data_IF_716386184094
#
_entry.id   IF_716386184094
#
_cell.length_a   1.000
_cell.length_b   1.000
_cell.length_c   1.000
_cell.angle_alpha   90.00
_cell.angle_beta   90.00
_cell.angle_gamma   90.00
#
_symmetry.space_group_name_H-M   'P 1'
#
loop_
_entity.id
_entity.type
_entity.pdbx_description
1 polymer ?
#
# COMPACT_ATOMS: atom_id res chain seq x y z
N UNK A 1 38.28 27.31 66.50
CA UNK A 1 37.99 25.78 65.83
C UNK A 1 36.01 25.76 66.12
N UNK A 2 35.98 25.83 64.80
CA UNK A 2 34.29 25.27 64.37
C UNK A 2 34.17 25.41 62.89
N UNK A 3 34.32 23.64 62.74
CA UNK A 3 33.77 23.30 61.41
C UNK A 3 32.14 23.43 61.18
N UNK A 4 32.13 23.95 59.87
CA UNK A 4 31.25 23.73 59.04
C UNK A 4 31.25 22.81 57.87
N UNK A 5 30.19 21.77 58.12
CA UNK A 5 30.57 20.89 57.17
C UNK A 5 29.06 21.09 56.15
N UNK A 6 29.21 21.30 54.77
CA UNK A 6 27.93 22.05 53.96
C UNK A 6 27.63 20.09 53.23
N UNK A 7 26.44 19.51 53.55
CA UNK A 7 26.06 18.43 53.33
C UNK A 7 25.32 19.14 51.55
N UNK A 8 26.02 18.67 50.38
CA UNK A 8 25.38 19.12 48.92
C UNK A 8 24.34 17.97 49.15
N UNK A 9 23.38 18.05 48.73
CA UNK A 9 22.28 17.29 48.50
C UNK A 9 22.29 16.94 46.71
N UNK A 10 22.29 15.77 46.53
CA UNK A 10 22.49 15.24 44.97
C UNK A 10 21.11 14.97 44.54
N UNK A 11 20.17 16.12 43.95
CA UNK A 11 19.07 15.98 43.75
C UNK A 11 18.75 14.82 41.86
N UNK A 12 18.97 13.60 41.83
CA UNK A 12 18.93 12.79 40.99
C UNK A 12 17.81 12.88 40.71
N UNK A 13 17.55 14.27 39.37
CA UNK A 13 16.04 13.94 38.74
C UNK A 13 16.00 12.62 37.78
N UNK A 14 15.21 11.91 38.12
CA UNK A 14 15.11 10.52 37.75
C UNK A 14 13.97 10.96 36.52
N UNK A 15 14.39 11.21 35.26
CA UNK A 15 14.42 11.81 33.82
C UNK A 15 13.31 10.19 33.32
N UNK A 16 12.31 10.12 33.91
CA UNK A 16 11.67 8.41 33.31
C UNK A 16 11.79 8.95 31.47
N UNK A 17 11.71 8.33 30.50
CA UNK A 17 11.00 8.04 29.54
C UNK A 17 9.50 8.13 29.39
N UNK A 18 8.64 9.32 29.24
CA UNK A 18 7.30 8.64 29.12
C UNK A 18 7.04 7.82 27.67
N UNK A 19 7.25 6.72 27.62
CA UNK A 19 6.92 5.80 26.52
C UNK A 19 5.52 6.14 26.56
N UNK A 20 5.01 7.04 25.50
CA UNK A 20 3.79 7.13 24.59
C UNK A 20 3.57 5.93 24.37
N UNK A 21 2.66 4.77 25.22
CA UNK A 21 2.04 3.82 24.30
C UNK A 21 1.61 4.09 23.03
N UNK A 22 1.46 4.01 22.29
CA UNK A 22 0.40 4.27 21.02
C UNK A 22 -0.82 3.54 21.68
N UNK A 23 -2.01 3.52 22.07
CA UNK A 23 -2.71 2.78 21.92
C UNK A 23 -3.66 2.23 20.80
N UNK A 24 -2.77 0.91 20.42
CA UNK A 24 -2.59 0.58 19.07
C UNK A 24 -1.58 0.35 18.31
N UNK A 25 -1.43 -0.38 17.43
CA UNK A 25 -0.38 -1.19 16.41
C UNK A 25 -0.03 -0.25 15.49
N UNK A 26 1.41 -0.76 14.78
CA UNK A 26 1.71 0.12 14.31
C UNK A 26 0.42 1.03 12.90
N UNK A 27 -0.24 0.50 12.35
CA UNK A 27 -1.42 0.64 11.77
C UNK A 27 -2.63 1.29 12.54
N UNK A 28 -2.45 1.14 13.48
CA UNK A 28 -4.01 2.05 14.36
C UNK A 28 -3.62 3.30 13.64
N UNK A 29 -5.07 3.82 13.64
CA UNK A 29 -5.56 5.33 12.83
C UNK A 29 -4.67 5.52 11.65
N UNK A 30 -4.19 4.22 10.90
CA UNK A 30 -4.18 4.73 9.30
C UNK A 30 -5.39 4.73 8.06
N UNK A 31 -5.59 5.10 7.30
CA UNK A 31 -6.43 5.08 6.57
C UNK A 31 -5.99 4.57 4.79
N UNK A 32 -6.83 3.68 4.50
CA UNK A 32 -6.18 3.51 3.40
C UNK A 32 -7.75 2.86 2.05
N UNK A 33 -7.36 3.04 1.11
CA UNK A 33 -7.97 2.93 -0.31
C UNK A 33 -7.32 1.36 -1.16
N UNK A 34 -8.33 0.67 -1.42
CA UNK A 34 -8.04 -0.60 -2.50
C UNK A 34 -9.07 -0.66 -3.24
N UNK A 35 -8.31 -0.60 -4.54
CA UNK A 35 -8.93 0.27 -6.13
C UNK A 35 -9.11 -1.25 -6.73
N UNK A 36 -10.08 -1.73 -7.43
CA UNK A 36 -9.89 -2.52 -8.86
C UNK A 36 -10.22 -1.54 -9.34
N UNK A 37 -9.32 -1.08 -10.92
CA UNK A 37 -9.42 0.00 -11.64
C UNK A 37 -10.11 -0.47 -12.82
N UNK A 38 -10.26 -2.29 -13.13
CA UNK A 38 -10.61 -2.59 -14.85
C UNK A 38 -11.61 -3.84 -14.30
N UNK A 39 -11.98 -4.45 -15.23
CA UNK A 39 -12.22 -5.55 -15.37
C UNK A 39 -12.32 -6.41 -16.38
N UNK A 40 -11.80 -5.74 -17.46
CA UNK A 40 -11.14 -5.96 -18.74
C UNK A 40 -9.92 -7.53 -19.09
N UNK A 41 -9.77 -8.82 -19.68
CA UNK A 41 -8.74 -9.11 -19.72
C UNK A 41 -7.99 -8.64 -20.83
N UNK A 42 -6.62 -8.58 -21.21
CA UNK A 42 -6.04 -8.66 -22.39
C UNK A 42 -6.87 -8.63 -23.91
N UNK A 43 -7.61 -9.82 -23.61
CA UNK A 43 -8.57 -10.01 -24.99
C UNK A 43 -9.44 -8.98 -25.02
N UNK A 44 -10.09 -8.27 -24.08
CA UNK A 44 -11.44 -7.44 -23.66
C UNK A 44 -12.62 -8.19 -23.61
N UNK A 45 -12.30 -9.91 -22.91
CA UNK A 45 -13.43 -10.25 -22.47
C UNK A 45 -13.43 -9.84 -20.96
N UNK A 46 -14.38 -10.18 -20.11
CA UNK A 46 -14.49 -9.90 -18.96
C UNK A 46 -13.83 -10.52 -17.73
N UNK A 47 -12.75 -10.04 -17.13
CA UNK A 47 -11.55 -10.84 -15.70
C UNK A 47 -12.41 -10.61 -14.61
N UNK A 48 -12.26 -11.89 -13.40
CA UNK A 48 -12.30 -11.11 -11.68
C UNK A 48 -11.13 -10.88 -10.87
N UNK A 49 -9.69 -10.87 -12.41
CA UNK A 49 -8.52 -11.09 -11.52
C UNK A 49 -8.21 -9.25 -10.48
N UNK A 50 -8.72 -8.66 -10.96
CA UNK A 50 -8.56 -6.86 -10.52
C UNK A 50 -9.55 -6.97 -9.24
N UNK A 51 -10.59 -7.45 -9.24
CA UNK A 51 -11.51 -7.60 -8.11
C UNK A 51 -11.49 -8.88 -7.18
N UNK A 52 -10.45 -9.58 -7.46
CA UNK A 52 -9.86 -10.72 -6.70
C UNK A 52 -9.10 -9.68 -5.72
N UNK A 53 -7.85 -9.21 -6.83
CA UNK A 53 -6.77 -8.40 -5.96
C UNK A 53 -7.33 -7.81 -4.88
N UNK A 54 -8.31 -6.77 -5.51
CA UNK A 54 -8.82 -5.57 -4.04
C UNK A 54 -9.55 -6.77 -3.14
N UNK A 55 -10.32 -7.32 -3.40
CA UNK A 55 -11.04 -8.25 -2.29
C UNK A 55 -10.19 -8.95 -0.85
N UNK A 56 -9.12 -9.92 -1.70
CA UNK A 56 -8.29 -10.37 -0.93
C UNK A 56 -6.58 -9.33 -0.34
N UNK A 57 -6.26 -8.91 -1.06
CA UNK A 57 -5.39 -6.89 -0.85
C UNK A 57 -6.25 -6.53 0.31
N UNK A 58 -7.43 -6.25 0.52
CA UNK A 58 -8.27 -5.92 1.72
C UNK A 58 -7.94 -6.39 2.97
N UNK A 59 -8.30 -7.56 2.43
CA UNK A 59 -8.66 -8.87 4.03
C UNK A 59 -6.51 -8.80 4.67
N UNK A 60 -5.51 -8.75 3.48
CA UNK A 60 -4.36 -9.10 3.99
C UNK A 60 -4.21 -7.68 4.45
N UNK A 61 -4.39 -6.56 4.53
CA UNK A 61 -4.24 -5.21 5.20
C UNK A 61 -4.36 -5.17 6.66
N UNK A 62 -6.06 -6.25 6.68
CA UNK A 62 -6.69 -6.28 8.04
C UNK A 62 -5.73 -7.13 8.31
N UNK A 63 -5.17 -8.48 7.96
CA UNK A 63 -4.22 -9.46 9.18
C UNK A 63 -2.54 -8.94 8.52
N UNK A 64 -2.39 -7.75 8.24
CA UNK A 64 -1.10 -6.56 8.56
C UNK A 64 -1.44 -5.58 9.64
N UNK A 65 -2.83 -5.73 10.24
CA UNK A 65 -3.21 -5.17 11.53
C UNK A 65 -3.76 -3.57 11.08
N UNK A 66 -4.45 -3.48 10.04
CA UNK A 66 -5.17 -2.48 9.38
C UNK A 66 -6.30 -2.43 10.20
N UNK A 67 -6.93 -1.49 10.45
CA UNK A 67 -8.42 -1.91 10.87
C UNK A 67 -9.53 -2.06 9.85
N UNK A 68 -10.75 -2.59 9.82
CA UNK A 68 -11.34 -3.47 8.65
C UNK A 68 -12.10 -1.85 8.42
N UNK A 69 -12.28 -0.90 9.45
CA UNK A 69 -13.34 0.27 8.97
C UNK A 69 -12.39 1.57 8.17
N UNK A 70 -11.26 1.04 7.98
CA UNK A 70 -10.09 2.11 7.85
C UNK A 70 -9.95 1.84 6.26
N UNK A 71 -10.39 0.71 6.03
CA UNK A 71 -10.03 0.41 4.30
C UNK A 71 -11.41 0.87 3.97
N UNK A 72 -11.24 1.26 2.51
CA UNK A 72 -12.25 2.02 1.40
C UNK A 72 -12.26 0.99 0.05
N UNK A 73 -12.84 0.00 -0.15
CA UNK A 73 -12.81 -0.19 -1.56
C UNK A 73 -13.03 0.09 -2.51
N UNK A 74 -12.82 -0.23 -3.74
CA UNK A 74 -13.76 0.53 -4.68
C UNK A 74 -13.76 -0.55 -5.85
N UNK A 75 -14.68 -0.46 -6.79
CA UNK A 75 -14.68 -1.59 -8.01
C UNK A 75 -15.28 -0.60 -8.96
N UNK A 76 -15.06 -0.91 -10.33
CA UNK A 76 -15.61 -0.48 -11.65
C UNK A 76 -16.79 -1.39 -11.75
N UNK A 77 -17.33 -2.17 -10.91
CA UNK A 77 -18.61 -3.01 -11.10
C UNK A 77 -19.38 -3.55 -9.68
N UNK A 78 -19.48 -2.45 -8.91
CA UNK A 78 -19.30 -2.46 -7.45
C UNK A 78 -21.24 -3.35 -7.27
N UNK A 79 -21.57 -3.62 -7.96
CA UNK A 79 -22.85 -3.86 -7.94
C UNK A 79 -22.64 -5.67 -7.83
N UNK A 80 -22.05 -6.21 -7.95
CA UNK A 80 -21.29 -7.62 -8.39
C UNK A 80 -20.81 -8.46 -6.77
N UNK A 81 -20.78 -7.20 -5.99
CA UNK A 81 -19.57 -7.74 -4.92
C UNK A 81 -20.50 -6.71 -3.51
N UNK A 82 -21.93 -7.55 -3.41
CA UNK A 82 -22.74 -6.97 -2.17
C UNK A 82 -22.38 -7.42 -0.92
N UNK A 83 -21.49 -8.18 -0.91
CA UNK A 83 -21.03 -8.62 0.39
C UNK A 83 -20.00 -7.45 1.20
N UNK A 84 -19.27 -7.08 -0.03
CA UNK A 84 -18.16 -5.71 0.05
C UNK A 84 -18.46 -4.43 0.17
N UNK A 85 -19.41 -4.65 -0.52
CA UNK A 85 -20.03 -2.63 -0.70
C UNK A 85 -18.92 -1.77 -1.30
N UNK A 86 -18.00 -2.45 -2.44
CA UNK A 86 -17.14 -1.28 -2.95
C UNK A 86 -17.87 -0.11 -3.23
N UNK A 87 -17.24 1.01 -3.38
CA UNK A 87 -17.65 2.60 -3.75
C UNK A 87 -17.20 1.90 -5.22
N UNK A 88 -18.01 3.14 -6.49
CA UNK A 88 -17.36 3.03 -8.11
C UNK A 88 -15.84 3.62 -8.19
N UNK A 89 -15.24 3.12 -8.62
CA UNK A 89 -14.07 2.95 -9.46
C UNK A 89 -14.12 4.36 -9.66
N UNK A 90 -13.73 5.83 -9.52
CA UNK A 90 -13.54 7.55 -10.18
C UNK A 90 -13.02 8.07 -9.41
N UNK A 91 -12.10 8.93 -10.15
CA UNK A 91 -11.08 9.56 -9.65
C UNK A 91 -11.86 10.35 -8.66
N UNK A 92 -12.81 11.28 -8.67
CA UNK A 92 -13.59 12.04 -7.83
C UNK A 92 -14.21 11.16 -6.46
N UNK A 93 -14.68 9.85 -6.47
CA UNK A 93 -14.87 8.75 -5.54
C UNK A 93 -13.69 8.86 -4.51
N UNK A 94 -13.16 8.37 -5.29
CA UNK A 94 -11.31 7.73 -4.78
C UNK A 94 -10.75 9.17 -3.74
N UNK A 95 -10.80 10.14 -4.32
CA UNK A 95 -10.32 11.52 -3.92
C UNK A 95 -10.84 11.87 -2.79
N UNK A 96 -12.13 11.80 -2.88
CA UNK A 96 -13.03 12.48 -1.80
C UNK A 96 -13.23 11.56 -0.27
N UNK A 97 -13.05 9.97 -0.74
CA UNK A 97 -12.65 9.03 0.13
C UNK A 97 -11.56 9.48 0.72
N UNK A 98 -10.23 9.05 -0.16
CA UNK A 98 -8.93 9.46 0.73
C UNK A 98 -9.07 11.06 1.32
N UNK A 99 -9.23 12.11 1.32
CA UNK A 99 -9.95 13.13 1.77
C UNK A 99 -10.56 13.03 3.48
N UNK A 100 -11.84 12.78 3.20
CA UNK A 100 -12.95 11.91 4.20
C UNK A 100 -11.82 11.63 5.69
N UNK A 101 -11.20 10.38 5.08
CA UNK A 101 -10.67 9.32 5.47
C UNK A 101 -9.08 10.08 6.49
N UNK A 102 -8.70 10.83 5.71
CA UNK A 102 -7.39 11.71 5.90
C UNK A 102 -7.64 13.02 7.19
N UNK A 103 -9.31 13.28 7.25
CA UNK A 103 -9.98 14.09 8.03
C UNK A 103 -9.47 13.37 9.69
N UNK A 104 -9.80 11.81 9.63
CA UNK A 104 -10.12 10.96 10.92
C UNK A 104 -8.98 10.47 11.19
N UNK A 105 -8.04 9.44 10.19
CA UNK A 105 -7.03 8.91 10.42
C UNK A 105 -5.73 9.35 10.16
N UNK A 106 -4.98 9.55 11.18
CA UNK A 106 -3.97 11.16 11.36
C UNK A 106 -2.67 9.69 11.52
N UNK A 107 -2.57 8.94 11.47
CA UNK A 107 -1.05 8.33 11.71
C UNK A 107 -0.52 8.15 10.31
N UNK A 108 -1.08 7.98 8.97
CA UNK A 108 -0.50 7.37 7.67
C UNK A 108 -1.72 7.05 6.93
N UNK A 109 -1.65 7.21 5.42
CA UNK A 109 -2.65 6.49 4.52
C UNK A 109 -1.94 5.54 3.46
N UNK A 110 -2.97 4.68 2.98
CA UNK A 110 -2.11 3.66 2.45
C UNK A 110 -3.40 3.88 0.70
N UNK A 111 -2.37 3.47 -0.30
CA UNK A 111 -3.13 3.68 -1.53
C UNK A 111 -2.84 2.01 -2.43
N UNK A 112 -3.74 1.19 -2.90
CA UNK A 112 -3.69 0.09 -3.62
C UNK A 112 -4.52 0.26 -4.40
N UNK A 113 -3.63 0.39 -6.10
CA UNK A 113 -5.11 -0.26 -6.73
C UNK A 113 -4.45 -1.37 -7.78
N UNK A 114 -5.47 -1.71 -8.47
CA UNK A 114 -4.49 -3.63 -9.28
C UNK A 114 -5.85 -3.12 -10.39
N UNK A 115 -4.93 -2.72 -11.71
CA UNK A 115 -5.56 -2.40 -12.91
C UNK A 115 -4.81 -2.78 -14.50
N UNK A 116 -5.53 -1.96 -15.17
CA UNK A 116 -4.39 -2.07 -16.47
C UNK A 116 -3.51 -0.25 -16.10
N UNK A 117 -2.62 -0.12 -17.23
CA UNK A 117 -1.93 0.68 -17.23
C UNK A 117 -1.15 0.76 -18.52
N UNK A 118 -1.09 2.37 -19.07
CA UNK A 118 -0.27 2.56 -20.20
C UNK A 118 1.14 3.30 -19.85
N UNK A 119 1.32 3.82 -20.95
CA UNK A 119 2.69 5.27 -20.32
C UNK A 119 2.58 6.45 -19.93
N UNK A 120 0.82 6.69 -20.39
CA UNK A 120 0.29 7.68 -19.48
C UNK A 120 -0.62 7.69 -18.50
N UNK A 121 -0.51 6.62 -18.01
CA UNK A 121 -1.15 6.28 -16.43
C UNK A 121 -1.50 4.88 -16.00
N UNK A 122 -2.48 4.87 -14.85
CA UNK A 122 -3.13 3.68 -14.96
C UNK A 122 -4.97 3.71 -15.43
N UNK A 123 -5.53 2.64 -15.90
CA UNK A 123 -6.77 2.90 -15.89
C UNK A 123 -7.91 2.61 -14.89
N UNK A 124 -8.87 3.66 -14.96
CA UNK A 124 -9.82 3.40 -14.27
C UNK A 124 -11.36 3.25 -14.58
N UNK A 125 -11.91 2.33 -15.39
CA UNK A 125 -13.12 2.45 -15.92
C UNK A 125 -12.53 2.85 -16.92
N UNK A 126 -13.59 4.29 -17.33
CA UNK A 126 -13.24 4.97 -18.91
C UNK A 126 -12.27 5.82 -18.74
N UNK A 127 -11.74 5.92 -17.72
CA UNK A 127 -10.39 7.13 -17.57
C UNK A 127 -9.30 6.66 -16.90
N UNK A 128 -8.51 7.91 -17.82
CA UNK A 128 -6.41 7.63 -17.43
C UNK A 128 -6.32 7.99 -16.28
N UNK A 129 -6.03 7.86 -14.53
CA UNK A 129 -5.84 8.32 -13.86
C UNK A 129 -4.35 8.87 -14.00
N UNK A 130 -3.41 9.65 -14.04
CA UNK A 130 -2.56 10.11 -14.69
C UNK A 130 -1.40 10.39 -13.14
N UNK A 131 -0.24 10.08 -13.64
CA UNK A 131 0.79 10.04 -12.32
C UNK A 131 0.89 11.48 -11.54
N UNK A 132 0.87 12.89 -12.24
CA UNK A 132 0.59 13.99 -11.64
C UNK A 132 -0.56 14.34 -10.95
N UNK A 133 -1.86 13.40 -11.45
CA UNK A 133 -3.23 13.97 -10.54
C UNK A 133 -3.03 13.06 -9.59
N UNK A 134 -2.38 11.57 -9.63
CA UNK A 134 -2.64 10.78 -8.00
C UNK A 134 -1.47 11.37 -7.01
N UNK A 135 -0.16 11.92 -7.61
CA UNK A 135 0.45 12.89 -6.55
C UNK A 135 -0.42 14.07 -6.31
N UNK A 136 -1.02 14.58 -6.80
CA UNK A 136 -1.87 15.89 -6.12
C UNK A 136 -3.02 15.93 -4.80
N UNK A 137 -3.73 14.28 -5.68
CA UNK A 137 -5.00 13.84 -4.71
C UNK A 137 -3.95 13.15 -2.90
N UNK A 138 -2.46 12.69 -3.17
CA UNK A 138 -2.28 11.96 -1.97
C UNK A 138 -1.73 13.26 -1.38
N UNK A 139 -1.07 13.92 -1.95
CA UNK A 139 -0.49 15.07 -1.08
C UNK A 139 -1.60 16.09 -0.57
N UNK A 140 -3.05 15.97 -0.88
CA UNK A 140 -4.02 17.10 -0.28
C UNK A 140 -4.51 15.98 0.79
N UNK A 141 -4.60 14.63 1.16
CA UNK A 141 -5.46 13.49 1.29
C UNK A 141 -4.39 13.81 2.54
N UNK A 142 -3.04 13.15 2.24
CA UNK A 142 -2.12 12.45 3.13
C UNK A 142 -1.16 13.88 3.17
N UNK A 143 -1.30 14.81 3.77
CA UNK A 143 0.15 15.99 3.69
C UNK A 143 0.75 15.23 4.98
N UNK A 144 2.31 15.24 4.59
CA UNK A 144 3.49 15.17 5.91
C UNK A 144 3.12 14.07 6.72
N UNK A 145 2.69 12.63 5.98
CA UNK A 145 2.49 11.82 6.79
C UNK A 145 2.96 10.36 6.14
N UNK A 146 3.41 9.78 6.89
CA UNK A 146 3.78 8.32 6.29
C UNK A 146 3.21 8.00 5.25
N UNK A 147 3.26 7.50 4.41
CA UNK A 147 2.24 6.69 3.05
C UNK A 147 2.99 5.97 2.13
N UNK A 148 1.80 5.08 2.31
CA UNK A 148 2.83 3.59 1.25
C UNK A 148 1.51 3.38 -0.15
N UNK A 149 2.03 3.80 -1.47
CA UNK A 149 1.28 3.99 -2.69
C UNK A 149 1.83 2.04 -3.25
N UNK A 150 0.78 1.36 -3.79
CA UNK A 150 1.21 0.08 -3.91
C UNK A 150 0.36 0.16 -5.82
N UNK A 151 1.26 0.25 -6.71
CA UNK A 151 0.14 0.67 -7.85
C UNK A 151 0.62 -0.93 -8.75
N UNK A 152 -0.39 -1.82 -8.70
CA UNK A 152 0.06 -3.11 -9.49
C UNK A 152 -0.94 -2.45 -11.21
N UNK A 153 -0.10 -2.63 -12.17
CA UNK A 153 -0.13 -2.16 -13.67
C UNK A 153 0.94 -2.23 -14.92
N UNK A 154 0.81 -2.09 -15.89
CA UNK A 154 1.62 -2.22 -17.02
C UNK A 154 2.50 -0.58 -16.28
N UNK A 155 3.80 -0.37 -17.24
CA UNK A 155 4.30 0.87 -16.85
C UNK A 155 4.18 1.11 -15.56
N UNK A 156 3.67 1.29 -14.98
CA UNK A 156 3.66 1.58 -13.07
C UNK A 156 4.40 2.18 -12.56
N UNK A 157 5.97 2.12 -13.69
CA UNK A 157 7.15 2.75 -12.70
C UNK A 157 7.31 4.50 -13.21
N UNK A 158 6.22 4.63 -14.19
CA UNK A 158 5.81 6.33 -14.66
C UNK A 158 5.23 6.85 -12.92
N UNK A 159 4.63 6.26 -12.44
CA UNK A 159 4.12 6.99 -10.83
C UNK A 159 5.25 7.31 -10.01
N UNK A 160 6.42 6.61 -10.07
CA UNK A 160 7.13 6.45 -9.20
C UNK A 160 7.94 8.44 -9.29
N UNK A 161 8.55 9.27 -10.20
CA UNK A 161 8.96 10.25 -9.88
C UNK A 161 8.08 11.20 -9.44
N UNK A 162 6.69 11.08 -10.05
CA UNK A 162 5.61 12.55 -9.31
C UNK A 162 5.55 12.29 -8.04
N UNK A 163 5.32 10.86 -7.17
CA UNK A 163 5.05 10.44 -6.48
C UNK A 163 6.12 10.78 -5.52
N UNK A 164 7.09 10.94 -5.82
CA UNK A 164 8.42 10.53 -4.84
C UNK A 164 7.95 11.89 -3.10
N UNK A 165 8.05 11.16 -2.46
CA UNK A 165 7.89 12.22 -1.48
C UNK A 165 8.76 11.48 -0.13
N UNK A 166 9.13 12.44 0.51
CA UNK A 166 10.40 12.53 1.96
C UNK A 166 9.84 11.23 2.87
N UNK A 167 8.30 11.24 3.06
CA UNK A 167 7.20 10.24 4.04
C UNK A 167 7.10 9.22 3.24
N UNK A 168 7.03 9.14 1.63
CA UNK A 168 6.42 7.96 1.03
C UNK A 168 7.61 6.44 0.61
N UNK A 169 6.13 5.34 0.80
CA UNK A 169 6.83 4.30 0.24
C UNK A 169 6.05 3.86 -1.08
N UNK A 170 7.10 3.55 -2.43
CA UNK A 170 5.85 3.14 -3.25
C UNK A 170 6.53 2.26 -4.02
N UNK A 171 5.53 1.03 -4.61
CA UNK A 171 5.99 -0.29 -4.64
C UNK A 171 5.06 0.07 -6.48
N UNK A 172 6.07 -0.53 -7.10
CA UNK A 172 5.15 -0.50 -8.66
C UNK A 172 5.26 -2.06 -9.29
N UNK A 173 4.13 -2.70 -9.86
CA UNK A 173 4.59 -3.91 -10.79
C UNK A 173 5.11 -4.12 -12.05
N UNK A 174 5.86 -2.96 -12.42
CA UNK A 174 6.84 -3.09 -13.42
C UNK A 174 7.24 -1.50 -13.67
N UNK A 175 8.63 -1.45 -14.33
CA UNK A 175 9.08 -0.25 -14.71
C UNK A 175 7.93 0.73 -15.64
N UNK A 176 8.54 1.79 -15.71
CA UNK A 176 8.00 2.80 -16.98
C UNK A 176 8.11 2.24 -18.07
N UNK A 177 8.67 1.38 -18.61
CA UNK A 177 9.15 1.24 -20.34
C UNK A 177 8.32 -0.31 -20.14
N UNK A 178 8.45 -1.18 -19.03
CA UNK A 178 7.71 -2.65 -19.28
C UNK A 178 6.36 -2.83 -18.85
N UNK A 179 5.93 -3.76 -19.59
CA UNK A 179 4.53 -4.49 -19.48
C UNK A 179 4.50 -5.46 -17.74
N UNK A 180 3.97 -5.51 -17.09
CA UNK A 180 3.74 -6.39 -15.92
C UNK A 180 2.58 -7.33 -16.38
N UNK A 181 2.17 -8.47 -15.96
CA UNK A 181 2.08 -10.09 -16.20
C UNK A 181 0.73 -10.36 -15.91
N UNK A 182 -0.09 -11.93 -16.18
CA UNK A 182 -0.83 -12.20 -15.50
C UNK A 182 -2.64 -11.53 -15.32
N UNK A 183 -3.19 -10.90 -16.27
CA UNK A 183 -3.87 -9.71 -16.85
C UNK A 183 -5.18 -10.94 -17.58
N UNK A 184 -5.09 -12.31 -17.91
CA UNK A 184 -5.95 -13.11 -18.71
C UNK A 184 -7.14 -13.18 -18.21
N UNK A 185 -7.81 -14.15 -18.79
CA UNK A 185 -9.42 -14.30 -18.42
C UNK A 185 -9.23 -15.39 -17.08
N UNK A 186 -8.45 -16.46 -17.23
CA UNK A 186 -8.25 -17.49 -16.41
C UNK A 186 -7.42 -16.90 -14.72
N UNK A 187 -7.00 -15.98 -15.31
CA UNK A 187 -6.26 -15.52 -13.77
C UNK A 187 -6.95 -15.02 -13.02
N UNK A 188 -6.50 -15.70 -11.87
CA UNK A 188 -7.43 -15.38 -10.44
C UNK A 188 -6.48 -13.87 -10.12
N UNK A 189 -5.38 -13.61 -10.47
CA UNK A 189 -5.06 -12.48 -9.90
C UNK A 189 -3.96 -12.31 -10.82
N UNK A 190 -3.32 -10.59 -10.89
CA UNK A 190 -2.14 -10.89 -11.73
C UNK A 190 -0.79 -10.70 -10.80
N UNK A 191 0.42 -11.31 -11.79
CA UNK A 191 0.95 -11.73 -11.00
C UNK A 191 1.83 -11.39 -9.86
N UNK A 192 1.87 -9.99 -9.67
CA UNK A 192 2.81 -8.81 -8.87
C UNK A 192 1.33 -9.06 -7.27
N UNK A 193 0.26 -8.70 -8.04
CA UNK A 193 -0.90 -9.21 -6.95
C UNK A 193 -0.80 -10.63 -6.06
N UNK A 194 -0.43 -11.33 -6.86
CA UNK A 194 -0.51 -12.65 -6.46
C UNK A 194 0.92 -12.78 -5.34
N UNK A 195 1.96 -12.21 -5.83
CA UNK A 195 3.33 -12.43 -5.17
C UNK A 195 3.15 -11.29 -3.57
N UNK A 196 2.39 -10.13 -3.94
CA UNK A 196 2.04 -9.29 -2.97
C UNK A 196 1.11 -10.57 -1.66
N UNK A 197 0.34 -10.94 -2.24
CA UNK A 197 -0.89 -12.05 -1.33
C UNK A 197 0.44 -12.88 -1.11
N UNK A 198 1.01 -13.19 -1.52
CA UNK A 198 2.04 -14.51 -1.12
C UNK A 198 3.29 -14.57 -0.17
N UNK A 199 3.77 -13.01 -0.30
CA UNK A 199 4.86 -12.43 0.55
C UNK A 199 4.49 -12.15 1.55
N UNK A 200 2.87 -11.43 1.55
CA UNK A 200 2.88 -10.41 2.66
C UNK A 200 2.83 -11.46 3.83
N UNK A 201 2.10 -12.95 4.63
CA UNK A 201 2.24 -13.83 5.22
C UNK A 201 3.76 -14.18 6.17
N UNK A 202 4.88 -13.52 5.39
CA UNK A 202 6.39 -13.56 5.39
C UNK A 202 7.01 -12.66 5.87
N UNK A 203 6.75 -11.38 4.70
CA UNK A 203 7.41 -10.18 5.44
C UNK A 203 6.96 -9.26 6.91
N UNK A 204 7.90 -9.11 7.32
CA UNK A 204 8.05 -7.51 8.83
C UNK A 204 7.44 -7.10 8.07
N UNK A 205 7.66 -5.86 7.53
CA UNK A 205 7.08 -4.49 6.84
C UNK A 205 7.27 -4.80 5.55
N UNK A 206 6.49 -3.37 4.70
CA UNK A 206 6.27 -3.47 3.58
C UNK A 206 7.83 -3.25 3.00
N UNK A 207 9.26 -2.75 3.77
CA UNK A 207 9.91 -3.27 2.26
C UNK A 207 10.49 -4.63 1.96
N UNK A 208 10.28 -4.86 3.82
CA UNK A 208 10.46 -6.61 3.21
C UNK A 208 9.19 -7.29 2.54
N UNK A 209 8.37 -7.22 2.23
CA UNK A 209 7.19 -7.63 1.31
C UNK A 209 7.84 -6.88 -0.09
N UNK A 210 8.17 -5.83 -0.24
CA UNK A 210 8.89 -5.50 -1.86
C UNK A 210 9.75 -6.11 -2.56
N UNK A 211 10.52 -6.41 -1.49
CA UNK A 211 11.72 -7.27 -1.91
C UNK A 211 11.17 -8.84 -2.25
N UNK A 212 10.58 -9.63 -1.21
CA UNK A 212 9.74 -10.38 -1.59
C UNK A 212 8.88 -10.81 -2.93
N UNK A 213 7.86 -9.57 -3.10
CA UNK A 213 6.85 -9.52 -4.48
C UNK A 213 8.10 -9.73 -5.69
N UNK A 214 9.56 -8.74 -5.66
CA UNK A 214 10.31 -8.88 -6.28
C UNK A 214 10.78 -10.01 -7.04
N UNK A 215 11.24 -11.16 -5.66
CA UNK A 215 11.39 -12.51 -5.63
C UNK A 215 10.50 -13.02 -6.44
N UNK A 216 9.58 -13.10 -6.01
CA UNK A 216 8.45 -13.81 -6.09
C UNK A 216 7.92 -13.55 -8.15
N UNK A 217 7.86 -12.23 -8.28
CA UNK A 217 7.67 -12.02 -9.34
C UNK A 217 8.51 -12.10 -10.93
N UNK A 218 9.95 -12.11 -9.96
CA UNK A 218 10.94 -12.41 -11.54
C UNK A 218 10.92 -14.09 -11.44
N UNK A 219 10.68 -14.82 -10.12
CA UNK A 219 10.84 -16.65 -10.30
C UNK A 219 9.50 -16.65 -11.50
N UNK A 220 8.23 -16.22 -11.08
CA UNK A 220 7.53 -16.36 -11.85
C UNK A 220 6.82 -16.10 -13.27
N UNK A 221 7.63 -14.59 -13.52
CA UNK A 221 8.02 -14.83 -14.91
C UNK A 221 9.32 -15.49 -15.53
N UNK A 222 10.62 -15.90 -15.35
CA UNK A 222 11.10 -17.00 -15.68
C UNK A 222 10.08 -18.11 -16.13
N UNK A 223 9.19 -18.92 -14.83
CA UNK A 223 8.59 -20.15 -14.86
C UNK A 223 7.42 -20.19 -15.71
N UNK A 224 7.02 -18.84 -16.44
CA UNK A 224 6.20 -18.56 -17.42
C UNK A 224 6.47 -18.16 -18.66
N UNK A 225 7.88 -17.91 -18.79
CA UNK A 225 8.71 -17.33 -20.00
C UNK A 225 8.10 -16.15 -20.36
N UNK A 226 7.94 -15.50 -19.54
CA UNK A 226 7.18 -14.10 -19.46
C UNK A 226 8.09 -12.91 -19.74
N UNK A 227 8.88 -12.29 -21.34
CA UNK A 227 9.71 -11.29 -21.37
C UNK A 227 8.87 -10.49 -21.89
N UNK A 228 9.86 -8.98 -21.84
CA UNK A 228 10.71 -8.93 -21.20
C UNK A 228 10.01 -8.68 -19.60
N UNK A 229 11.05 -8.98 -18.74
CA UNK A 229 11.16 -9.44 -17.39
C UNK A 229 10.10 -7.69 -16.98
N UNK A 230 9.44 -7.36 -16.07
CA UNK A 230 8.29 -6.51 -15.59
C UNK A 230 9.34 -5.61 -14.88
N UNK A 231 10.52 -6.34 -14.19
CA UNK A 231 11.33 -5.54 -13.38
C UNK A 231 10.65 -4.54 -12.04
N UNK A 232 9.45 -5.09 -11.20
CA UNK A 232 9.18 -4.27 -9.95
C UNK A 232 9.82 -3.74 -9.08
N UNK A 233 9.37 -2.10 -9.15
CA UNK A 233 10.40 -1.54 -8.27
C UNK A 233 9.76 -1.26 -7.14
N UNK A 234 10.61 -1.05 -5.98
CA UNK A 234 10.41 0.01 -4.85
C UNK A 234 11.19 1.28 -4.73
N UNK A 235 10.38 2.15 -3.79
CA UNK A 235 10.96 3.56 -3.80
C UNK A 235 10.46 3.52 -2.69
N UNK A 236 11.61 4.13 -1.13
CA UNK A 236 11.65 4.24 -0.24
C UNK A 236 12.27 6.07 0.21
N UNK A 237 11.06 7.03 0.71
CA UNK A 237 11.83 8.23 1.17
C UNK A 237 12.21 8.01 2.46
N UNK A 238 13.48 9.35 2.05
CA UNK A 238 14.47 8.79 3.29
C UNK A 238 14.21 9.50 4.37
N UNK A 239 13.01 10.23 4.96
CA UNK A 239 12.74 10.61 6.18
C UNK A 239 11.74 9.26 6.56
N UNK A 240 11.04 8.47 5.69
CA UNK A 240 10.38 7.29 6.16
C UNK A 240 11.41 6.22 6.60
N UNK A 241 12.38 6.04 5.60
CA UNK A 241 13.42 4.62 5.81
C UNK A 241 13.74 4.27 7.41
N UNK A 242 14.42 5.53 8.15
CA UNK A 242 14.30 4.94 9.08
C UNK A 242 13.62 4.26 10.41
N UNK A 243 12.38 5.06 9.67
CA UNK A 243 11.01 4.63 10.45
C UNK A 243 10.55 3.71 10.47
N UNK A 244 10.60 2.64 9.29
CA UNK A 244 10.35 1.35 8.39
C UNK A 244 10.32 0.18 9.74
N UNK A 245 11.19 0.11 10.64
CA UNK A 245 11.32 -1.08 11.33
C UNK A 245 9.87 -0.84 12.64
N UNK A 246 9.41 0.70 12.68
CA UNK A 246 8.18 1.17 13.28
C UNK A 246 7.00 0.34 12.89
N UNK A 247 6.79 0.25 11.85
CA UNK A 247 5.98 -0.16 10.74
C UNK A 247 5.92 -1.62 10.41
N UNK A 248 6.31 -2.42 11.49
CA UNK A 248 6.41 -3.67 11.14
C UNK A 248 4.42 -4.27 11.24
N UNK A 249 3.83 -5.19 10.52
CA UNK A 249 3.20 -5.59 10.34
C UNK A 249 2.77 -6.13 11.94
N UNK A 250 1.45 -6.33 12.36
CA UNK A 250 1.04 -6.20 13.74
C UNK A 250 0.31 -7.73 13.42
N UNK A 251 0.94 -8.77 13.08
CA UNK A 251 -0.15 -10.05 13.40
C UNK A 251 -1.09 -10.84 14.05
N UNK A 252 -1.98 -10.36 13.92
CA UNK A 252 -2.97 -11.28 15.38
C UNK A 252 -2.39 -12.27 15.16
N UNK A 253 -2.25 -13.54 16.20
CA UNK A 253 -1.71 -14.94 15.92
C UNK A 253 -3.50 -15.38 15.04
N UNK A 254 -2.83 -16.22 14.33
CA UNK A 254 -4.08 -17.08 13.72
C UNK A 254 -4.15 -18.71 14.54
N UNK A 255 -4.93 -18.37 15.65
CA UNK A 255 -5.08 -20.15 15.90
C UNK A 255 -5.11 -20.63 15.30
N UNK A 256 -3.99 -21.57 15.38
CA UNK A 256 -3.87 -23.01 14.33
C UNK A 256 -5.16 -23.91 14.15
N UNK A 257 -5.66 -24.48 12.96
CA UNK A 257 -6.55 -25.65 13.01
C UNK A 257 -6.21 -26.28 14.31
#
# INVERSE_FOLDING_TARGET
MRRAAAVIGLLVLLFSPATATFAGGPFSNWSAVVIAGDFQAESGSPTEAFDNARRDVAKALVGMGFETSAIQQFSVRPERYPSDAPSHSETRTIYEALRTKGETAKAGCLFYISTHGSPEGVILGEQVLRPHRLAAMLNDACPARPSVVVISACFSGVFIPPLQRPDRLILTAARPDRASFGCGESDKYPFFDECFLSAAPHARDFAALGAGIQACVARKEKETGAEPASEPQIWVGPALRPMLPLYAFNRTPTKAP
#
